data_IF_908952925942
#
_entry.id   IF_908952925942
#
_cell.length_a   1.000
_cell.length_b   1.000
_cell.length_c   1.000
_cell.angle_alpha   90.00
_cell.angle_beta   90.00
_cell.angle_gamma   90.00
#
_symmetry.space_group_name_H-M   'P 1'
#
loop_
_entity.id
_entity.type
_entity.pdbx_description
1 polymer ?
#
# COMPACT_ATOMS: atom_id res chain seq x y z
N UNK A 1 7.28 -49.40 -3.49
CA UNK A 1 7.78 -49.24 -4.62
C UNK A 1 9.11 -48.36 -4.62
N UNK A 2 10.13 -48.66 -4.39
CA UNK A 2 11.63 -47.82 -4.18
C UNK A 2 12.30 -47.79 -5.69
N UNK A 3 11.72 -46.18 -5.99
CA UNK A 3 12.26 -45.20 -7.18
C UNK A 3 13.53 -44.95 -7.00
N UNK A 4 14.75 -45.83 -7.11
CA UNK A 4 16.17 -45.17 -6.64
C UNK A 4 16.68 -43.99 -7.51
N UNK A 5 15.84 -42.91 -7.37
CA UNK A 5 16.01 -41.45 -8.19
C UNK A 5 17.01 -40.77 -7.61
N UNK A 6 18.11 -40.64 -8.87
CA UNK A 6 18.91 -39.70 -8.41
C UNK A 6 19.30 -38.67 -9.17
N UNK A 7 18.74 -37.54 -8.76
CA UNK A 7 18.94 -36.08 -9.90
C UNK A 7 20.28 -35.39 -9.48
N UNK A 8 20.73 -34.50 -10.57
CA UNK A 8 21.95 -33.83 -10.24
C UNK A 8 20.95 -32.38 -10.06
N UNK A 9 20.66 -31.49 -8.98
CA UNK A 9 20.16 -30.03 -8.20
C UNK A 9 20.82 -29.10 -7.88
N UNK A 10 20.75 -27.83 -7.89
CA UNK A 10 21.01 -26.28 -7.59
C UNK A 10 20.26 -26.39 -6.46
N UNK A 11 20.68 -26.36 -5.27
CA UNK A 11 20.70 -25.78 -3.93
C UNK A 11 20.31 -24.47 -4.29
N UNK A 12 18.52 -24.05 -3.55
CA UNK A 12 18.02 -22.91 -3.84
C UNK A 12 18.84 -21.62 -2.55
N UNK A 13 19.31 -22.46 -1.09
CA UNK A 13 19.99 -21.34 -0.19
C UNK A 13 21.64 -21.16 -1.04
N UNK A 14 22.47 -22.25 -1.20
CA UNK A 14 23.67 -22.07 -1.64
C UNK A 14 24.30 -21.78 -2.81
N UNK A 15 23.37 -22.21 -3.76
CA UNK A 15 23.56 -22.07 -5.21
C UNK A 15 24.51 -23.34 -5.38
N UNK A 16 25.19 -24.44 -4.67
CA UNK A 16 25.59 -25.54 -4.94
C UNK A 16 25.29 -26.59 -5.16
N UNK A 17 25.94 -27.42 -6.47
CA UNK A 17 25.08 -28.83 -7.00
C UNK A 17 25.32 -30.05 -5.85
N UNK A 18 24.36 -30.53 -6.30
CA UNK A 18 24.26 -31.81 -5.24
C UNK A 18 23.19 -33.00 -5.58
N UNK A 19 23.32 -34.24 -4.84
CA UNK A 19 22.61 -34.92 -5.97
C UNK A 19 21.68 -35.50 -4.49
N UNK A 20 20.09 -35.23 -5.68
CA UNK A 20 19.10 -35.25 -4.98
C UNK A 20 18.34 -36.39 -4.95
N UNK A 21 18.10 -37.39 -3.95
CA UNK A 21 17.04 -38.78 -3.83
C UNK A 21 15.45 -38.59 -4.31
N UNK A 22 15.12 -37.63 -4.27
CA UNK A 22 13.49 -37.57 -4.47
C UNK A 22 13.49 -36.31 -5.29
N UNK A 23 12.41 -36.24 -6.60
CA UNK A 23 12.01 -35.08 -7.40
C UNK A 23 11.72 -33.84 -6.27
N UNK A 24 11.12 -33.61 -5.18
CA UNK A 24 11.13 -32.86 -4.42
C UNK A 24 12.00 -31.76 -3.90
N UNK A 25 13.09 -32.53 -3.46
CA UNK A 25 14.48 -31.51 -2.54
C UNK A 25 15.00 -30.29 -3.08
N UNK A 26 14.38 -29.76 -2.56
CA UNK A 26 14.97 -28.49 -3.00
C UNK A 26 16.69 -27.83 -2.17
N UNK A 27 17.35 -28.30 -1.54
CA UNK A 27 18.64 -28.22 -0.53
C UNK A 27 19.33 -28.96 -0.14
N UNK A 28 20.51 -28.58 -0.23
CA UNK A 28 21.52 -29.71 -0.66
C UNK A 28 21.58 -30.18 1.21
N UNK A 29 20.69 -30.05 2.02
CA UNK A 29 21.25 -30.45 3.15
C UNK A 29 20.19 -29.41 3.99
N UNK A 30 19.87 -30.26 5.50
CA UNK A 30 19.23 -29.74 6.76
C UNK A 30 19.34 -27.97 7.09
N UNK A 31 21.34 -27.96 7.03
CA UNK A 31 21.13 -26.50 7.27
C UNK A 31 20.80 -25.72 6.34
N UNK A 32 21.35 -26.13 4.86
CA UNK A 32 20.22 -24.85 3.92
C UNK A 32 18.82 -24.60 4.04
N UNK A 33 18.36 -25.63 3.93
CA UNK A 33 16.86 -25.56 4.26
C UNK A 33 16.42 -25.08 5.48
N UNK A 34 17.32 -25.02 6.83
CA UNK A 34 16.70 -24.40 8.30
C UNK A 34 17.17 -22.88 7.79
N UNK A 35 18.05 -22.04 7.11
CA UNK A 35 18.25 -20.89 6.87
C UNK A 35 17.06 -20.76 6.04
N UNK A 36 16.86 -21.38 5.08
CA UNK A 36 16.20 -20.94 3.88
C UNK A 36 15.02 -20.30 4.38
N UNK A 37 14.64 -21.51 5.50
CA UNK A 37 13.26 -21.36 6.05
C UNK A 37 12.79 -19.73 7.05
N UNK A 38 14.44 -19.25 7.83
CA UNK A 38 14.51 -18.58 8.82
C UNK A 38 14.14 -17.26 7.83
N UNK A 39 14.74 -17.27 6.55
CA UNK A 39 14.74 -16.37 5.77
C UNK A 39 13.26 -16.10 4.92
N UNK A 40 12.85 -17.10 4.87
CA UNK A 40 11.68 -16.63 4.40
C UNK A 40 10.60 -16.27 5.38
N UNK A 41 10.49 -16.46 6.50
CA UNK A 41 9.57 -16.04 7.85
C UNK A 41 9.99 -14.59 7.98
N UNK A 42 11.14 -14.62 7.56
CA UNK A 42 11.44 -12.59 8.04
C UNK A 42 11.26 -12.18 7.22
N UNK A 43 11.21 -12.47 6.17
CA UNK A 43 10.93 -11.74 5.07
C UNK A 43 9.23 -11.49 5.33
N UNK A 44 8.45 -12.72 5.45
CA UNK A 44 6.96 -12.72 5.69
C UNK A 44 6.62 -12.11 6.52
N UNK A 45 7.51 -11.86 7.78
CA UNK A 45 7.28 -10.47 8.53
C UNK A 45 7.48 -8.95 8.41
N UNK A 46 8.29 -8.68 7.28
CA UNK A 46 8.37 -7.76 7.01
C UNK A 46 7.25 -6.87 5.71
N UNK A 47 7.18 -8.47 5.31
CA UNK A 47 6.26 -8.04 4.11
C UNK A 47 5.18 -7.38 4.98
N UNK A 48 4.31 -8.18 5.64
CA UNK A 48 2.90 -8.11 6.31
C UNK A 48 3.47 -6.63 7.44
N UNK A 49 4.29 -5.92 7.88
CA UNK A 49 4.35 -5.03 8.48
C UNK A 49 4.36 -3.65 7.43
N UNK A 50 4.95 -4.04 6.19
CA UNK A 50 4.53 -2.73 4.90
C UNK A 50 3.34 -3.00 4.35
N UNK A 51 2.60 -4.22 4.24
CA UNK A 51 1.43 -4.03 3.97
C UNK A 51 0.59 -3.52 4.95
N UNK A 52 0.33 -3.84 6.15
CA UNK A 52 -0.29 -2.96 7.22
C UNK A 52 0.27 -1.62 7.30
N UNK A 53 1.18 -1.19 6.87
CA UNK A 53 1.48 0.17 7.26
C UNK A 53 0.84 1.11 5.81
N UNK A 54 1.04 0.18 4.61
CA UNK A 54 0.44 1.01 3.32
C UNK A 54 -1.09 0.88 3.86
N UNK A 55 -1.87 -0.20 4.19
CA UNK A 55 -3.54 -0.15 4.68
C UNK A 55 -3.38 0.98 5.39
N UNK A 56 -2.94 1.62 6.41
CA UNK A 56 -2.85 2.59 7.39
C UNK A 56 -2.98 4.00 6.82
N UNK A 57 -2.35 3.86 5.41
CA UNK A 57 -1.83 5.13 4.25
C UNK A 57 -3.05 5.37 3.37
N UNK A 58 -3.30 4.61 2.91
CA UNK A 58 -4.45 4.36 1.86
C UNK A 58 -5.78 4.53 2.47
N UNK A 59 -5.74 4.25 3.52
CA UNK A 59 -7.62 3.81 4.13
C UNK A 59 -8.14 5.55 4.23
N UNK A 60 -7.69 6.36 4.71
CA UNK A 60 -7.88 8.18 4.40
C UNK A 60 -7.88 8.33 3.36
N UNK A 61 -7.29 7.82 2.43
CA UNK A 61 -7.58 8.47 0.60
C UNK A 61 -9.37 7.78 0.40
N UNK A 62 -9.47 6.41 0.54
CA UNK A 62 -10.76 5.88 0.20
C UNK A 62 -12.08 6.24 1.10
N UNK A 63 -11.84 6.76 2.21
CA UNK A 63 -12.58 7.57 3.09
C UNK A 63 -13.33 8.90 2.80
N UNK A 64 -12.09 9.41 2.01
CA UNK A 64 -12.21 11.27 1.15
C UNK A 64 -13.37 10.77 -0.29
N UNK A 65 -13.11 9.86 -0.65
CA UNK A 65 -13.57 9.62 -1.61
C UNK A 65 -15.05 9.26 -1.38
N UNK A 66 -15.29 8.98 -0.47
CA UNK A 66 -16.87 8.55 0.03
C UNK A 66 -17.71 9.92 0.42
N UNK A 67 -16.95 10.54 1.34
CA UNK A 67 -17.67 11.47 1.95
C UNK A 67 -18.28 12.85 0.83
N UNK A 68 -19.38 13.03 1.52
CA UNK A 68 -20.12 14.09 0.71
C UNK A 68 -19.70 15.53 0.75
N UNK A 69 -19.03 15.69 2.32
CA UNK A 69 -18.65 16.82 3.09
C UNK A 69 -17.25 16.46 3.34
N UNK A 70 -16.36 17.36 2.70
CA UNK A 70 -14.91 17.46 2.93
C UNK A 70 -14.40 18.75 3.63
N UNK A 71 -13.62 17.98 5.04
CA UNK A 71 -12.85 19.70 5.42
C UNK A 71 -11.94 20.18 4.07
N UNK A 72 -11.27 21.34 4.66
CA UNK A 72 -10.29 22.13 3.69
C UNK A 72 -8.97 21.26 2.99
N UNK A 73 -8.76 20.67 4.75
CA UNK A 73 -7.31 19.40 4.15
C UNK A 73 -8.09 18.46 3.73
N UNK A 74 -8.72 17.47 3.59
CA UNK A 74 -9.34 16.52 2.57
C UNK A 74 -9.46 17.16 0.82
N UNK A 75 -10.06 18.53 1.52
CA UNK A 75 -10.34 18.85 -0.43
C UNK A 75 -8.77 19.63 -1.32
N UNK A 76 -8.16 19.59 -0.15
CA UNK A 76 -6.75 20.16 -0.50
C UNK A 76 -5.92 19.41 -1.16
N UNK A 77 -5.81 18.10 -0.29
CA UNK A 77 -5.73 16.62 -0.91
C UNK A 77 -6.23 16.05 -1.68
N UNK A 78 -7.79 16.02 -2.11
CA UNK A 78 -8.20 15.47 -3.42
C UNK A 78 -7.69 16.16 -4.50
N UNK A 79 -7.47 17.64 -4.31
CA UNK A 79 -7.28 18.50 -5.86
C UNK A 79 -5.54 18.44 -5.65
N UNK A 80 -4.90 17.76 -4.95
CA UNK A 80 -3.37 18.19 -5.17
C UNK A 80 -2.81 19.74 -4.48
N UNK A 81 -3.68 19.94 -4.07
CA UNK A 81 -2.97 21.67 -4.18
C UNK A 81 -2.28 21.89 -2.58
N UNK A 82 -2.01 22.76 -2.27
CA UNK A 82 -2.05 23.35 -0.02
C UNK A 82 -3.36 23.68 -0.22
N UNK A 83 -3.36 23.55 1.44
CA UNK A 83 -4.34 24.17 2.36
C UNK A 83 -4.75 25.98 1.89
N UNK A 84 -3.73 26.39 1.79
CA UNK A 84 -3.69 28.01 1.75
C UNK A 84 -3.88 28.04 0.91
N UNK A 85 -3.99 27.28 -0.91
CA UNK A 85 -4.66 28.04 -1.74
C UNK A 85 -5.77 27.27 -1.69
N UNK A 86 -6.31 26.09 -1.58
CA UNK A 86 -7.62 25.90 -0.88
C UNK A 86 -8.34 27.05 -0.10
N UNK A 87 -8.26 27.66 0.76
CA UNK A 87 -8.53 28.84 1.57
C UNK A 87 -8.87 30.09 0.88
N UNK A 88 -7.71 30.18 0.14
CA UNK A 88 -7.69 31.26 -0.99
C UNK A 88 -8.88 31.00 -1.80
N UNK A 89 -9.28 29.99 -2.47
CA UNK A 89 -10.25 29.48 -3.42
C UNK A 89 -11.21 29.87 -2.50
N UNK A 90 -11.33 30.10 -1.89
CA UNK A 90 -12.71 29.82 -0.87
C UNK A 90 -12.94 31.52 -0.54
N UNK A 91 -12.19 32.42 -0.31
CA UNK A 91 -11.70 33.58 -0.21
C UNK A 91 -11.94 34.04 -1.49
N UNK A 92 -11.90 33.91 -2.68
CA UNK A 92 -12.14 34.31 -3.83
C UNK A 92 -13.71 33.93 -4.42
N UNK A 93 -14.27 33.13 -3.66
CA UNK A 93 -15.53 32.43 -3.59
C UNK A 93 -15.47 31.77 -5.00
N UNK A 94 -14.73 31.07 -5.57
CA UNK A 94 -14.39 30.46 -6.70
C UNK A 94 -14.82 28.83 -5.86
N UNK A 95 -14.46 28.40 -4.82
CA UNK A 95 -15.00 27.42 -4.09
C UNK A 95 -15.88 27.35 -3.40
N UNK A 96 -17.34 27.24 -3.22
CA UNK A 96 -18.17 27.77 -1.71
C UNK A 96 -18.31 25.99 -1.17
N UNK A 97 -17.47 27.03 -0.14
CA UNK A 97 -17.82 26.08 1.22
C UNK A 97 -18.43 26.91 2.22
N UNK A 98 -19.00 26.30 3.47
CA UNK A 98 -20.20 26.40 4.67
C UNK A 98 -19.14 26.25 6.14
N UNK A 99 -19.43 27.53 6.79
CA UNK A 99 -18.48 27.81 7.82
C UNK A 99 -19.47 27.64 9.13
N UNK A 100 -19.48 26.19 9.85
CA UNK A 100 -20.27 26.04 10.85
C UNK A 100 -19.58 26.05 12.29
N UNK A 101 -18.73 26.53 12.31
CA UNK A 101 -18.24 27.84 13.68
C UNK A 101 -16.83 27.75 13.56
N UNK A 102 -15.84 27.67 14.34
CA UNK A 102 -14.53 28.77 14.64
C UNK A 102 -13.60 26.81 14.10
N UNK A 103 -12.90 27.30 12.59
CA UNK A 103 -11.77 26.00 12.02
C UNK A 103 -12.81 24.92 11.45
N UNK A 104 -14.44 24.89 11.39
CA UNK A 104 -15.11 23.96 11.26
C UNK A 104 -15.78 24.33 9.83
N UNK A 105 -14.71 24.27 8.41
CA UNK A 105 -15.35 24.79 7.16
C UNK A 105 -15.64 23.51 6.46
N UNK A 106 -16.65 23.54 6.04
CA UNK A 106 -16.64 22.34 5.08
C UNK A 106 -17.57 22.61 3.55
N UNK A 107 -16.74 21.93 2.78
CA UNK A 107 -17.03 21.60 1.77
C UNK A 107 -17.61 20.58 0.65
N UNK A 108 -19.02 21.03 0.04
CA UNK A 108 -19.62 19.57 -0.56
C UNK A 108 -19.09 19.28 -1.70
N UNK A 109 -19.07 17.78 -2.09
CA UNK A 109 -17.99 17.19 -3.13
C UNK A 109 -18.62 17.97 -4.24
N UNK A 110 -19.85 18.08 -4.91
CA UNK A 110 -20.66 18.81 -6.21
C UNK A 110 -19.95 19.93 -5.92
N UNK A 111 -19.62 21.10 -5.79
CA UNK A 111 -19.11 22.14 -5.65
C UNK A 111 -17.54 21.66 -6.50
N UNK A 112 -16.19 20.95 -5.77
CA UNK A 112 -15.30 20.96 -6.35
C UNK A 112 -15.58 19.89 -7.66
N UNK A 113 -16.65 19.41 -7.85
CA UNK A 113 -17.13 18.58 -9.38
C UNK A 113 -17.42 19.56 -10.33
N UNK A 114 -17.86 20.71 -9.85
CA UNK A 114 -18.24 21.71 -10.64
C UNK A 114 -17.24 22.76 -11.34
N UNK A 115 -15.99 22.58 -10.25
CA UNK A 115 -14.79 23.83 -10.66
C UNK A 115 -13.77 22.93 -11.66
N UNK A 116 -13.70 21.58 -11.41
CA UNK A 116 -12.81 20.96 -12.55
C UNK A 116 -14.22 20.69 -13.76
N UNK A 117 -15.30 20.91 -13.80
CA UNK A 117 -16.12 20.70 -14.95
C UNK A 117 -16.19 21.98 -15.92
N UNK A 118 -15.32 23.57 -15.28
CA UNK A 118 -14.75 24.26 -15.85
C UNK A 118 -14.17 23.95 -17.32
N UNK A 119 -13.30 23.16 -17.23
CA UNK A 119 -12.32 22.38 -18.19
C UNK A 119 -13.04 21.85 -19.43
#
# INVERSE_FOLDING_TARGET
MSSNIRVSRICENCNKTFVAKTTVTRFCGDKCAKIAYKKRKKNDKIRKSNEETLKVKLEPLEIIQVKDFLTVKETATLLNISERSTYRLIEIGELRAVNLSKRLIRIKRSEIDRLLSKF
#
